data_IF_736784294657
#
_entry.id   IF_736784294657
#
_cell.length_a   1.000
_cell.length_b   1.000
_cell.length_c   1.000
_cell.angle_alpha   90.00
_cell.angle_beta   90.00
_cell.angle_gamma   90.00
#
_symmetry.space_group_name_H-M   'P 1'
#
loop_
_entity.id
_entity.type
_entity.pdbx_description
1 polymer ?
#
# COMPACT_ATOMS: atom_id res chain seq x y z
N UNK A 1 5.80 21.65 43.63
CA UNK A 1 5.45 21.00 42.20
C UNK A 1 5.79 20.77 41.41
N UNK A 2 5.32 19.67 41.30
CA UNK A 2 6.03 18.33 39.89
C UNK A 2 5.28 17.94 38.65
N UNK A 3 5.33 18.72 37.88
CA UNK A 3 4.19 18.60 36.59
C UNK A 3 4.79 17.80 35.67
N UNK A 4 4.35 16.21 36.03
CA UNK A 4 4.40 14.85 35.19
C UNK A 4 3.83 15.22 33.72
N UNK A 5 4.77 15.55 33.27
CA UNK A 5 4.93 15.28 31.93
C UNK A 5 3.65 13.92 31.25
N UNK A 6 2.64 14.10 30.45
CA UNK A 6 2.22 13.12 29.96
C UNK A 6 3.11 12.29 28.57
N UNK A 7 4.17 11.86 28.49
CA UNK A 7 4.97 10.46 27.99
C UNK A 7 4.04 10.03 26.96
N UNK A 8 2.99 10.45 26.34
CA UNK A 8 2.26 9.63 25.46
C UNK A 8 3.13 8.34 24.48
N UNK A 9 2.94 7.14 25.38
CA UNK A 9 3.75 5.66 25.12
C UNK A 9 2.85 5.19 23.82
N UNK A 10 3.28 5.59 22.80
CA UNK A 10 3.46 5.37 21.04
C UNK A 10 4.27 3.71 21.15
N UNK A 11 5.17 3.83 21.81
CA UNK A 11 6.33 2.56 21.97
C UNK A 11 5.08 1.29 22.75
N UNK A 12 4.21 1.38 22.94
CA UNK A 12 2.96 0.63 23.64
C UNK A 12 2.34 -0.87 21.97
N UNK A 13 2.72 0.41 21.11
CA UNK A 13 2.00 -0.69 19.92
C UNK A 13 3.01 -1.18 18.84
N UNK A 14 3.97 -0.58 18.39
CA UNK A 14 4.95 -1.10 18.00
C UNK A 14 5.27 -0.03 16.25
N UNK A 15 3.90 0.71 16.19
CA UNK A 15 3.53 1.91 15.07
C UNK A 15 4.78 2.31 14.69
N UNK A 16 5.50 2.62 14.07
CA UNK A 16 6.64 3.71 13.42
C UNK A 16 6.40 4.20 12.33
N UNK A 17 6.97 4.83 11.55
CA UNK A 17 7.18 5.30 10.31
C UNK A 17 7.54 4.26 9.72
N UNK A 18 8.97 3.51 10.25
CA UNK A 18 9.66 2.64 9.98
C UNK A 18 8.91 1.52 9.67
N UNK A 19 8.71 0.89 10.87
CA UNK A 19 7.42 -0.51 10.77
C UNK A 19 6.23 -0.21 9.90
N UNK A 20 5.66 0.56 9.97
CA UNK A 20 4.63 0.82 8.81
C UNK A 20 4.93 0.69 7.51
N UNK A 21 6.14 1.55 7.15
CA UNK A 21 6.50 1.20 5.26
C UNK A 21 6.92 -0.10 5.35
N UNK A 22 7.81 -0.63 6.18
CA UNK A 22 8.51 -1.86 6.26
C UNK A 22 7.16 -2.97 6.14
N UNK A 23 5.74 -3.18 7.02
CA UNK A 23 4.94 -4.36 7.07
C UNK A 23 4.26 -3.94 5.87
N UNK A 24 3.90 -2.73 5.11
CA UNK A 24 3.15 -2.39 3.99
C UNK A 24 3.86 -2.94 2.86
N UNK A 25 5.21 -2.29 2.95
CA UNK A 25 5.81 -3.31 1.29
C UNK A 25 6.15 -4.52 1.54
N UNK A 26 6.18 -5.19 2.69
CA UNK A 26 6.61 -6.71 2.52
C UNK A 26 4.77 -7.04 2.50
N UNK A 27 3.64 -6.66 2.85
CA UNK A 27 2.28 -7.38 2.54
C UNK A 27 2.20 -6.81 0.67
N UNK A 28 2.74 -5.85 0.20
CA UNK A 28 2.90 -5.60 -1.51
C UNK A 28 3.56 -7.36 -2.03
N UNK A 29 4.80 -7.42 -1.37
CA UNK A 29 5.48 -8.27 -1.83
C UNK A 29 4.71 -9.59 -1.75
N UNK A 30 3.85 -10.17 -0.62
CA UNK A 30 4.02 -10.74 -0.51
C UNK A 30 2.69 -11.04 -0.74
N UNK A 31 1.52 -10.25 -1.81
CA UNK A 31 0.78 -9.93 -2.22
C UNK A 31 1.11 -10.76 -4.12
N UNK A 32 2.15 -9.92 -4.26
CA UNK A 32 2.70 -10.19 -6.04
C UNK A 32 3.12 -11.34 -6.04
N UNK A 33 3.52 -11.55 -4.94
CA UNK A 33 4.26 -13.06 -5.33
C UNK A 33 3.39 -14.50 -5.41
N UNK A 34 2.49 -14.44 -4.15
CA UNK A 34 1.20 -14.72 -4.30
C UNK A 34 0.09 -14.88 -5.62
N UNK A 35 0.26 -13.69 -6.18
CA UNK A 35 -0.38 -13.64 -7.73
C UNK A 35 -0.07 -14.65 -8.73
N UNK A 36 1.66 -15.29 -8.71
CA UNK A 36 1.91 -16.29 -9.41
C UNK A 36 2.31 -17.32 -8.65
N UNK A 37 1.23 -17.54 -7.95
CA UNK A 37 1.00 -18.89 -7.32
C UNK A 37 -0.54 -19.65 -7.40
N UNK A 38 -0.39 -20.90 -8.46
CA UNK A 38 -1.48 -21.48 -8.69
C UNK A 38 -1.93 -22.11 -7.58
N UNK A 39 -3.28 -22.58 -7.61
CA UNK A 39 -4.36 -22.48 -6.27
C UNK A 39 -4.72 -21.40 -5.17
N UNK A 40 -3.35 -20.56 -5.02
CA UNK A 40 -3.91 -19.40 -4.42
C UNK A 40 -4.53 -18.31 -5.72
N UNK A 41 -3.88 -18.16 -7.08
CA UNK A 41 -4.39 -17.90 -7.61
C UNK A 41 -4.98 -18.39 -8.52
N UNK A 42 -6.36 -18.00 -8.60
CA UNK A 42 -7.18 -19.10 -9.45
C UNK A 42 -7.58 -18.71 -10.72
N UNK A 43 -7.96 -19.48 -11.52
CA UNK A 43 -7.74 -19.00 -12.98
C UNK A 43 -6.49 -19.14 -14.06
N UNK A 44 -5.27 -19.26 -12.83
CA UNK A 44 -4.61 -19.11 -13.43
C UNK A 44 -3.88 -18.79 -15.07
N UNK A 45 -4.40 -20.16 -15.75
CA UNK A 45 -4.25 -20.57 -16.93
C UNK A 45 -4.70 -19.39 -18.01
N UNK A 46 -5.70 -18.14 -17.94
CA UNK A 46 -5.99 -17.16 -18.04
C UNK A 46 -5.54 -15.78 -17.74
N UNK A 47 -4.46 -16.07 -16.76
CA UNK A 47 -3.57 -15.21 -16.65
C UNK A 47 -2.93 -14.49 -18.08
N UNK A 48 -3.27 -12.75 -18.51
CA UNK A 48 -2.46 -12.15 -19.50
C UNK A 48 -1.34 -11.23 -18.74
N UNK A 49 -0.78 -10.76 -19.79
CA UNK A 49 0.19 -10.14 -19.44
C UNK A 49 -0.33 -8.85 -18.42
N UNK A 50 -0.61 -7.98 -19.15
CA UNK A 50 -2.39 -6.70 -18.80
C UNK A 50 -3.37 -6.73 -19.38
N UNK A 51 -4.09 -5.66 -19.14
CA UNK A 51 -5.86 -6.08 -19.72
C UNK A 51 -6.85 -6.38 -18.53
N UNK A 52 -7.81 -5.85 -18.58
CA UNK A 52 -9.19 -6.73 -18.18
C UNK A 52 -9.30 -8.06 -18.92
N UNK A 53 -8.77 -8.81 -20.21
CA UNK A 53 -9.04 -10.00 -20.79
C UNK A 53 -8.12 -10.80 -19.65
N UNK A 54 -6.78 -10.70 -18.79
CA UNK A 54 -7.00 -11.69 -17.48
C UNK A 54 -7.41 -11.85 -16.67
N UNK A 55 -8.32 -13.11 -17.20
CA UNK A 55 -9.22 -13.11 -16.15
C UNK A 55 -8.68 -14.56 -14.56
N UNK A 56 -7.47 -14.58 -14.32
CA UNK A 56 -6.68 -15.11 -13.04
C UNK A 56 -7.57 -13.92 -12.11
N UNK A 57 -7.62 -14.57 -10.92
CA UNK A 57 -7.82 -14.30 -9.63
C UNK A 57 -7.47 -14.67 -8.28
N UNK A 58 -6.43 -13.62 -7.61
CA UNK A 58 -6.13 -13.71 -6.54
C UNK A 58 -7.40 -14.13 -5.46
N UNK A 59 -7.02 -15.01 -4.44
CA UNK A 59 -8.01 -15.31 -3.77
C UNK A 59 -9.62 -15.92 -3.80
N UNK A 60 -9.78 -15.94 -5.77
CA UNK A 60 -11.19 -15.73 -6.34
C UNK A 60 -11.61 -14.52 -5.96
N UNK A 61 -11.08 -13.30 -5.61
CA UNK A 61 -11.72 -12.08 -5.36
C UNK A 61 -10.88 -10.70 -6.52
N UNK A 62 -9.71 -10.97 -6.53
CA UNK A 62 -8.88 -9.72 -6.78
C UNK A 62 -8.66 -10.09 -8.31
N UNK A 63 -8.73 -9.55 -9.51
CA UNK A 63 -8.50 -9.61 -10.67
C UNK A 63 -6.74 -8.83 -10.95
N UNK A 64 -5.75 -10.15 -11.09
CA UNK A 64 -4.56 -10.20 -11.32
C UNK A 64 -4.29 -10.10 -13.19
N UNK A 65 -3.26 -9.65 -13.27
CA UNK A 65 -2.71 -10.03 -14.41
C UNK A 65 -0.79 -9.94 -14.26
N UNK A 66 0.30 -10.29 -14.93
CA UNK A 66 1.80 -10.45 -14.91
C UNK A 66 2.06 -8.91 -14.63
N UNK A 67 1.25 -7.88 -15.12
CA UNK A 67 1.65 -6.16 -15.16
C UNK A 67 1.40 -5.92 -13.57
N UNK A 68 0.14 -6.88 -13.07
CA UNK A 68 -0.58 -5.88 -11.99
C UNK A 68 0.25 -6.50 -10.51
N UNK A 69 1.04 -8.31 -10.86
CA UNK A 69 1.74 -8.60 -9.99
C UNK A 69 2.95 -7.92 -9.54
N UNK A 70 3.80 -7.31 -10.99
CA UNK A 70 4.89 -6.61 -11.07
C UNK A 70 5.13 -5.74 -10.14
N UNK A 71 4.03 -4.52 -10.76
CA UNK A 71 3.72 -3.19 -9.78
C UNK A 71 3.68 -3.68 -8.25
N UNK A 72 3.05 -4.83 -7.83
CA UNK A 72 2.98 -4.99 -6.54
C UNK A 72 4.33 -5.16 -6.45
N UNK A 73 4.69 -6.12 -6.59
CA UNK A 73 6.72 -6.61 -6.11
C UNK A 73 7.08 -4.85 -6.23
N UNK A 74 7.29 -4.22 -7.04
CA UNK A 74 8.29 -3.21 -7.52
C UNK A 74 7.62 -1.92 -5.94
N UNK A 75 6.48 -2.07 -5.79
CA UNK A 75 5.77 -1.12 -5.29
C UNK A 75 6.25 -1.78 -3.42
N UNK A 76 6.37 -2.91 -3.57
CA UNK A 76 6.51 -3.56 -2.09
C UNK A 76 8.25 -2.97 -2.44
N UNK A 77 9.09 -3.28 -3.18
CA UNK A 77 10.58 -3.40 -2.65
C UNK A 77 11.02 -2.02 -2.90
N UNK A 78 9.74 -1.07 -3.09
CA UNK A 78 9.83 1.01 -2.48
C UNK A 78 9.74 1.09 -1.17
N UNK A 79 8.37 0.09 -1.16
CA UNK A 79 8.30 0.53 0.55
C UNK A 79 9.25 0.00 1.42
N UNK A 80 9.92 -1.12 1.10
CA UNK A 80 11.08 -1.46 2.02
C UNK A 80 12.07 -0.96 1.73
N UNK A 81 12.67 -0.22 0.84
CA UNK A 81 14.17 0.41 0.30
C UNK A 81 13.45 1.61 1.27
N UNK A 82 12.75 2.14 0.92
CA UNK A 82 12.25 3.62 1.63
C UNK A 82 12.20 3.49 3.43
N UNK A 83 11.40 2.43 3.46
CA UNK A 83 11.59 2.33 5.25
C UNK A 83 12.92 2.87 6.21
N UNK A 84 13.91 2.82 5.56
CA UNK A 84 15.52 3.25 6.17
C UNK A 84 15.23 4.44 6.54
N UNK A 85 14.71 5.26 6.34
CA UNK A 85 14.83 6.85 7.37
C UNK A 85 13.46 7.23 7.33
N UNK A 86 13.04 7.60 8.13
CA UNK A 86 11.54 8.12 9.12
C UNK A 86 11.48 9.03 7.34
N UNK A 87 12.10 10.08 7.12
CA UNK A 87 11.61 10.92 6.06
C UNK A 87 11.57 9.98 4.72
N UNK A 88 12.24 8.92 4.39
CA UNK A 88 11.63 8.35 3.13
C UNK A 88 10.47 7.40 3.79
N UNK A 89 10.18 6.39 4.74
CA UNK A 89 9.18 5.95 5.03
C UNK A 89 7.93 6.68 5.38
N UNK A 90 7.46 7.82 5.24
CA UNK A 90 7.03 9.00 5.34
C UNK A 90 6.76 9.59 3.74
N UNK A 91 7.68 9.70 2.79
CA UNK A 91 7.45 9.92 1.52
C UNK A 91 6.66 8.46 1.00
N UNK A 92 6.84 7.75 1.55
CA UNK A 92 6.38 6.10 0.62
C UNK A 92 4.66 5.92 1.09
N UNK A 93 4.48 6.58 2.36
CA UNK A 93 3.11 6.14 2.74
C UNK A 93 2.05 7.44 2.54
N UNK A 94 2.88 8.64 2.06
CA UNK A 94 2.20 10.01 1.41
C UNK A 94 1.88 9.81 -0.22
N UNK A 95 2.87 8.89 -0.78
CA UNK A 95 3.00 9.39 -2.10
C UNK A 95 2.34 8.60 -2.44
N UNK A 96 2.86 6.43 -2.15
CA UNK A 96 2.26 5.63 -1.97
C UNK A 96 0.58 5.52 -1.79
N UNK A 97 0.21 6.15 -0.55
CA UNK A 97 -1.43 6.54 -0.49
C UNK A 97 -1.97 7.48 -1.97
N UNK A 98 -1.68 8.57 -1.83
CA UNK A 98 -2.17 9.38 -3.38
C UNK A 98 -1.54 8.64 -4.49
N UNK A 99 -0.87 7.82 -4.72
CA UNK A 99 -1.08 6.70 -5.83
C UNK A 99 -2.38 5.56 -5.90
N UNK A 100 -2.25 4.95 -4.52
CA UNK A 100 -3.49 4.95 -4.42
C UNK A 100 -5.17 5.29 -4.74
N UNK A 101 -4.73 6.28 -4.05
CA UNK A 101 -6.41 7.31 -4.45
C UNK A 101 -7.02 7.54 -5.93
N UNK A 102 -5.28 7.92 -6.29
CA UNK A 102 -5.48 8.04 -7.83
C UNK A 102 -5.98 6.95 -8.73
N UNK A 103 -5.57 5.54 -8.42
CA UNK A 103 -6.07 4.51 -8.86
C UNK A 103 -7.26 4.15 -8.55
N UNK A 104 -7.84 4.34 -7.53
CA UNK A 104 -9.55 4.62 -7.16
C UNK A 104 -10.12 5.50 -8.20
N UNK A 105 -9.56 6.49 -8.11
CA UNK A 105 -10.21 7.54 -8.82
C UNK A 105 -10.75 7.19 -10.32
N UNK A 106 -9.40 6.42 -10.95
CA UNK A 106 -8.92 6.17 -12.61
C UNK A 106 -10.19 4.84 -12.19
N UNK A 107 -10.50 3.95 -11.37
CA UNK A 107 -11.42 2.68 -11.76
C UNK A 107 -12.84 3.14 -11.12
N UNK A 108 -12.93 4.52 -11.09
CA UNK A 108 -14.55 5.10 -11.10
C UNK A 108 -15.15 5.42 -12.63
N UNK A 109 -13.97 6.19 -13.24
CA UNK A 109 -13.72 6.99 -14.71
C UNK A 109 -13.97 5.84 -15.43
N UNK A 110 -13.24 4.80 -15.22
CA UNK A 110 -13.02 3.81 -16.62
C UNK A 110 -14.23 2.92 -16.90
N UNK A 111 -14.42 2.50 -18.16
CA UNK A 111 -14.86 0.97 -18.19
C UNK A 111 -14.72 0.26 -18.13
N UNK A 112 -14.82 -1.04 -17.16
CA UNK A 112 -14.09 -2.38 -16.64
C UNK A 112 -13.88 -3.16 -17.40
N UNK A 113 -14.46 -3.17 -18.82
CA UNK A 113 -14.72 -4.15 -20.25
C UNK A 113 -13.89 -3.57 -21.38
N UNK A 114 -13.27 -2.47 -21.18
CA UNK A 114 -12.43 -1.66 -22.17
C UNK A 114 -11.01 -2.06 -21.98
N UNK A 115 -9.63 -1.85 -22.90
CA UNK A 115 -8.71 -1.99 -22.81
C UNK A 115 -8.18 -0.17 -22.31
N UNK A 116 -8.96 0.69 -21.55
CA UNK A 116 -8.59 1.39 -20.57
C UNK A 116 -8.30 1.00 -19.05
N UNK A 117 -8.75 -0.44 -19.04
CA UNK A 117 -8.58 -1.50 -17.44
C UNK A 117 -7.44 -2.21 -17.98
N UNK A 118 -6.23 -1.43 -18.32
CA UNK A 118 -4.62 -2.28 -18.31
C UNK A 118 -4.23 -2.70 -17.06
N UNK A 119 -4.63 -2.65 -15.95
CA UNK A 119 -4.27 -3.23 -14.42
C UNK A 119 -5.07 -4.29 -14.05
N UNK A 120 -5.78 -4.82 -14.67
CA UNK A 120 -7.21 -5.72 -14.52
C UNK A 120 -8.01 -5.07 -13.12
N UNK A 121 -8.50 -3.80 -12.96
CA UNK A 121 -9.47 -3.18 -11.76
C UNK A 121 -10.78 -4.11 -11.94
N UNK A 122 -11.28 -4.29 -10.80
CA UNK A 122 -12.86 -4.89 -10.27
C UNK A 122 -12.92 -4.31 -9.02
N UNK A 123 -14.17 -4.81 -8.48
CA UNK A 123 -15.19 -3.83 -7.68
C UNK A 123 -13.90 -3.93 -7.11
N UNK A 124 -13.66 -5.16 -6.12
CA UNK A 124 -12.76 -5.56 -4.86
C UNK A 124 -11.49 -4.83 -4.78
N UNK A 125 -10.57 -4.50 -6.23
CA UNK A 125 -9.85 -4.14 -5.97
C UNK A 125 -9.75 -2.75 -5.75
N UNK A 126 -11.19 -2.02 -6.37
CA UNK A 126 -11.08 -0.32 -7.00
C UNK A 126 -11.35 0.02 -4.80
N UNK A 127 -12.10 -0.82 -4.21
CA UNK A 127 -12.40 -0.82 -2.49
C UNK A 127 -11.17 -0.87 -2.07
N UNK A 128 -10.56 -1.71 -2.21
CA UNK A 128 -9.18 -1.86 -1.74
C UNK A 128 -8.57 -0.71 -1.87
N UNK A 129 -8.16 -0.64 -2.86
CA UNK A 129 -7.48 1.02 -3.32
C UNK A 129 -7.58 2.03 -2.55
N UNK A 130 -9.28 2.36 -1.99
CA UNK A 130 -9.83 3.55 -1.59
C UNK A 130 -9.32 3.59 0.16
N UNK A 131 -9.74 2.25 0.26
CA UNK A 131 -9.07 1.85 1.70
C UNK A 131 -7.38 1.94 2.12
N UNK A 132 -7.01 1.03 1.20
CA UNK A 132 -5.13 1.51 1.44
C UNK A 132 -4.77 2.64 1.27
N UNK A 133 -5.25 3.34 0.27
CA UNK A 133 -4.94 4.86 -0.03
C UNK A 133 -5.07 5.83 1.50
N UNK A 134 -6.52 5.97 1.29
CA UNK A 134 -6.83 6.68 3.08
C UNK A 134 -5.59 6.02 4.27
N UNK A 135 -5.39 5.10 4.10
CA UNK A 135 -4.80 4.63 5.69
C UNK A 135 -3.46 4.70 5.66
N UNK A 136 -2.81 4.58 4.51
CA UNK A 136 -1.32 4.84 4.14
C UNK A 136 -0.94 6.24 4.18
N UNK A 137 -2.05 7.02 3.56
CA UNK A 137 -1.94 8.74 3.86
C UNK A 137 -2.71 9.21 5.53
N UNK A 138 -3.42 8.78 6.00
CA UNK A 138 -3.52 9.10 7.54
C UNK A 138 -2.24 8.68 8.64
N UNK A 139 -1.78 7.17 8.38
CA UNK A 139 -0.63 6.86 9.20
C UNK A 139 0.39 8.04 8.41
N UNK A 140 0.92 8.12 7.60
CA UNK A 140 1.79 9.03 7.29
C UNK A 140 1.90 10.42 7.56
N UNK A 141 1.05 10.66 7.75
CA UNK A 141 0.47 12.61 8.35
C UNK A 141 0.23 12.07 9.93
N UNK A 142 -0.02 10.82 10.65
CA UNK A 142 -0.05 10.88 11.95
C UNK A 142 0.80 10.58 12.59
N UNK A 143 1.71 9.65 12.17
CA UNK A 143 3.18 8.98 12.53
C UNK A 143 4.17 10.20 12.42
N UNK A 144 4.06 11.49 11.34
CA UNK A 144 4.71 12.11 10.92
C UNK A 144 4.29 13.31 11.87
N UNK A 145 3.76 13.48 12.14
CA UNK A 145 4.03 14.52 13.19
C UNK A 145 4.62 13.97 14.65
N UNK A 146 4.42 13.14 15.13
CA UNK A 146 5.02 12.60 16.29
C UNK A 146 6.67 12.67 16.05
N UNK A 147 6.93 12.19 14.80
CA UNK A 147 8.50 12.16 14.80
C UNK A 147 9.26 13.83 15.03
N UNK A 148 8.48 14.88 14.46
CA UNK A 148 8.52 16.15 13.97
C UNK A 148 8.43 16.39 16.06
N UNK A 149 7.73 16.09 16.94
CA UNK A 149 7.13 16.91 17.91
C UNK A 149 8.52 16.51 18.83
N UNK A 150 9.03 15.19 18.78
CA UNK A 150 10.29 14.71 19.78
C UNK A 150 11.65 15.02 19.16
N UNK A 151 11.78 15.87 17.95
CA UNK A 151 12.72 16.95 17.40
C UNK A 151 12.97 18.40 18.45
N UNK A 152 11.66 18.72 18.24
CA UNK A 152 11.08 19.76 18.64
C UNK A 152 11.32 19.92 20.06
N UNK A 153 10.78 18.87 21.13
CA UNK A 153 11.32 18.84 22.33
C UNK A 153 12.23 18.40 23.06
N UNK A 154 13.07 18.15 22.12
CA UNK A 154 14.86 17.82 22.36
C UNK A 154 15.77 19.27 22.21
N UNK A 155 15.06 20.44 22.32
CA UNK A 155 15.97 21.55 22.13
C UNK A 155 16.04 21.85 23.27
N UNK A 156 17.36 22.77 24.29
CA UNK A 156 17.29 22.73 25.36
C UNK A 156 17.22 24.47 25.60
#
# INVERSE_FOLDING_TARGET
>A
MTTASPHAHHHAMGLSLHNTAMGLGAVFLLVGVLGFIPGITTNYGAMNFAGHESGAMLLGVFQVSVLHNIVHLLFGAAGIAMARTDRMARMFLLGGGAVYLVLWIYGLIIDWNTAANFVPFNSADNWLHLILGLAMVGLGVWLGRDVTDRTRGTVP
#
